data_IF_205318391255
#
_entry.id   IF_205318391255
#
_cell.length_a   1.000
_cell.length_b   1.000
_cell.length_c   1.000
_cell.angle_alpha   90.00
_cell.angle_beta   90.00
_cell.angle_gamma   90.00
#
_symmetry.space_group_name_H-M   'P 1'
#
loop_
_entity.id
_entity.type
_entity.pdbx_description
1 polymer ?
#
# COMPACT_ATOMS: atom_id res chain seq x y z
N UNK A 1 -16.41 -11.61 15.51
CA UNK A 1 -16.98 -10.70 14.60
C UNK A 1 -14.94 -11.04 14.08
N UNK A 2 -15.27 -10.87 12.34
CA UNK A 2 -13.99 -11.51 11.48
C UNK A 2 -13.64 -10.09 11.69
N UNK A 3 -12.13 -9.92 11.72
CA UNK A 3 -11.63 -8.54 11.57
C UNK A 3 -10.99 -8.61 9.69
N UNK A 4 -11.20 -7.96 8.99
CA UNK A 4 -10.71 -8.01 7.37
C UNK A 4 -9.60 -7.28 7.59
N UNK A 5 -8.51 -7.47 8.01
CA UNK A 5 -7.27 -6.89 8.17
C UNK A 5 -6.54 -6.92 6.86
N UNK A 6 -5.96 -6.75 5.91
CA UNK A 6 -5.81 -6.85 4.56
C UNK A 6 -4.22 -6.15 4.68
N UNK A 7 -3.11 -7.33 4.50
CA UNK A 7 -1.59 -6.63 4.62
C UNK A 7 -1.37 -5.85 3.09
N UNK A 8 -0.65 -4.49 3.43
CA UNK A 8 -0.30 -3.58 2.93
C UNK A 8 1.37 -3.36 2.70
N UNK A 9 1.89 -2.62 2.22
CA UNK A 9 3.36 -2.42 2.20
C UNK A 9 3.06 -1.40 2.89
N UNK A 10 3.96 -1.62 3.98
CA UNK A 10 4.39 -0.39 4.73
C UNK A 10 5.17 1.10 3.99
N UNK A 11 4.44 1.86 4.53
CA UNK A 11 5.40 3.47 3.90
C UNK A 11 5.72 4.07 5.00
N UNK A 12 7.46 4.87 4.54
CA UNK A 12 8.06 5.05 5.78
C UNK A 12 8.55 6.45 5.25
N UNK A 13 8.17 7.65 6.05
CA UNK A 13 8.22 9.04 6.01
C UNK A 13 9.32 10.01 6.75
N UNK A 14 10.12 10.75 6.40
CA UNK A 14 11.24 10.90 7.82
C UNK A 14 10.91 12.96 6.92
N UNK A 15 10.51 13.39 8.10
CA UNK A 15 10.29 14.85 8.17
C UNK A 15 11.79 15.24 8.76
N UNK A 16 12.44 16.17 8.06
CA UNK A 16 13.99 16.11 8.07
C UNK A 16 14.35 17.42 9.30
N UNK A 17 12.83 18.72 9.65
CA UNK A 17 13.28 18.96 10.97
C UNK A 17 13.70 20.74 10.26
N UNK A 18 14.22 20.89 9.40
CA UNK A 18 15.23 21.65 8.95
C UNK A 18 16.25 21.39 8.68
N UNK A 19 16.96 20.05 8.91
CA UNK A 19 18.29 19.56 8.08
C UNK A 19 18.25 19.29 6.68
N UNK A 20 19.13 19.55 6.11
CA UNK A 20 18.98 18.69 4.59
C UNK A 20 19.33 17.61 4.55
N UNK A 21 19.05 17.01 2.72
CA UNK A 21 19.38 15.78 2.58
C UNK A 21 20.84 15.28 3.28
N UNK A 22 21.49 15.93 2.39
CA UNK A 22 23.01 15.87 2.76
C UNK A 22 23.40 15.56 4.02
N UNK A 23 22.67 16.28 5.01
CA UNK A 23 23.16 15.92 6.66
C UNK A 23 22.48 14.68 6.88
N UNK A 24 21.20 14.72 6.77
CA UNK A 24 20.43 13.38 6.97
C UNK A 24 21.16 11.83 6.83
N UNK A 25 21.37 12.00 5.46
CA UNK A 25 22.29 10.52 4.74
C UNK A 25 23.23 10.26 5.14
N UNK A 26 24.40 11.66 5.56
CA UNK A 26 25.40 11.18 6.40
C UNK A 26 25.52 10.73 7.41
N UNK A 27 24.85 11.11 8.40
CA UNK A 27 24.37 10.55 9.44
C UNK A 27 23.75 9.48 9.51
N UNK A 28 23.08 9.09 8.60
CA UNK A 28 22.52 7.40 8.55
C UNK A 28 23.24 6.25 8.02
N UNK A 29 24.44 7.26 7.01
CA UNK A 29 25.66 6.01 6.67
C UNK A 29 26.50 5.73 7.83
N UNK A 30 26.51 6.44 9.15
CA UNK A 30 27.25 6.37 10.17
C UNK A 30 26.64 5.46 11.07
N UNK A 31 25.76 4.89 11.07
CA UNK A 31 24.67 3.99 12.02
C UNK A 31 24.50 2.98 10.84
N UNK A 32 25.03 2.51 9.88
CA UNK A 32 24.89 1.63 8.72
C UNK A 32 25.67 0.54 10.22
N UNK A 33 24.77 -0.81 10.18
CA UNK A 33 25.18 -2.00 10.43
C UNK A 33 26.08 -3.08 9.75
N UNK A 34 26.48 -3.99 10.18
CA UNK A 34 27.03 -4.82 9.17
C UNK A 34 26.07 -5.29 8.29
N UNK A 35 24.82 -5.49 8.11
CA UNK A 35 23.84 -6.37 7.44
C UNK A 35 23.69 -4.80 6.45
N UNK A 36 24.11 -3.87 6.51
CA UNK A 36 23.19 -2.36 5.43
C UNK A 36 24.95 -1.99 5.03
N UNK A 37 24.59 -1.21 3.92
CA UNK A 37 25.52 -0.61 3.11
C UNK A 37 25.15 0.21 2.16
N UNK A 38 25.71 1.58 2.12
CA UNK A 38 25.79 2.11 0.93
C UNK A 38 25.94 1.62 -0.50
N UNK A 39 24.86 1.83 -1.35
CA UNK A 39 25.30 1.07 -2.55
C UNK A 39 24.86 2.55 -3.71
N UNK A 40 25.63 2.15 -4.79
CA UNK A 40 25.30 3.24 -6.29
C UNK A 40 23.57 3.32 -6.36
N UNK A 41 23.19 4.36 -6.64
CA UNK A 41 21.80 4.40 -7.28
C UNK A 41 21.46 4.18 -8.57
N UNK A 42 20.52 3.30 -8.49
CA UNK A 42 20.15 3.25 -10.28
C UNK A 42 18.47 3.73 -10.01
N UNK A 43 18.63 5.19 -10.74
CA UNK A 43 17.36 6.21 -10.94
C UNK A 43 16.23 5.30 -11.73
N UNK A 44 16.34 4.30 -12.17
CA UNK A 44 15.29 3.54 -13.25
C UNK A 44 14.42 3.01 -11.91
N UNK A 45 15.67 1.83 -11.39
CA UNK A 45 14.96 1.05 -10.31
C UNK A 45 14.37 1.97 -9.28
N UNK A 46 14.60 3.01 -8.72
CA UNK A 46 13.96 3.96 -7.44
C UNK A 46 12.83 4.64 -7.85
N UNK A 47 12.55 4.59 -9.32
CA UNK A 47 11.30 5.62 -9.99
C UNK A 47 11.46 6.92 -9.31
N UNK A 48 12.73 7.35 -9.52
CA UNK A 48 12.64 8.87 -9.80
C UNK A 48 12.72 9.42 -10.86
N UNK A 49 12.13 10.55 -11.01
CA UNK A 49 12.37 11.89 -12.41
C UNK A 49 13.68 12.47 -11.57
N UNK A 50 14.53 12.54 -12.16
CA UNK A 50 16.08 13.34 -11.81
C UNK A 50 16.04 14.00 -10.41
N UNK A 51 15.52 13.32 -8.86
CA UNK A 51 15.52 13.87 -7.68
C UNK A 51 16.99 14.24 -7.50
N UNK A 52 17.01 15.28 -6.86
CA UNK A 52 18.66 16.35 -6.50
C UNK A 52 19.28 15.41 -4.82
N UNK A 53 18.15 14.84 -4.54
CA UNK A 53 18.36 14.11 -3.32
C UNK A 53 17.75 12.26 -2.92
N UNK A 54 18.66 12.65 -3.25
CA UNK A 54 18.05 10.59 -3.40
C UNK A 54 19.34 9.61 -2.79
N UNK A 55 19.41 8.44 -2.50
CA UNK A 55 20.60 7.45 -1.33
C UNK A 55 20.04 5.81 -1.81
N UNK A 56 21.09 4.92 -2.10
CA UNK A 56 20.74 3.19 -2.21
C UNK A 56 21.13 2.87 -1.48
N UNK A 57 20.75 1.39 -0.41
CA UNK A 57 21.18 1.24 0.41
C UNK A 57 21.15 -0.39 -0.15
N UNK A 58 22.26 -1.26 0.69
CA UNK A 58 21.66 -2.72 -0.11
C UNK A 58 21.72 -3.38 1.36
N UNK A 59 20.79 -3.77 1.65
CA UNK A 59 20.16 -5.13 2.93
C UNK A 59 21.11 -6.69 2.38
N UNK A 60 22.21 -7.02 2.98
CA UNK A 60 22.89 -8.35 2.90
C UNK A 60 21.53 -9.61 3.41
N UNK A 61 21.36 -10.65 2.46
CA UNK A 61 20.48 -11.89 3.18
C UNK A 61 20.91 -12.19 4.49
N UNK A 62 20.42 -12.27 5.57
CA UNK A 62 21.10 -12.63 7.05
C UNK A 62 19.52 -12.67 7.40
N UNK A 63 19.57 -13.84 8.31
CA UNK A 63 18.16 -14.58 9.14
C UNK A 63 17.27 -14.99 7.90
N UNK A 64 16.42 -14.78 8.22
CA UNK A 64 15.12 -15.03 7.58
C UNK A 64 15.29 -13.72 7.12
N UNK A 65 15.25 -12.86 6.92
CA UNK A 65 15.94 -11.30 5.64
C UNK A 65 16.40 -11.29 4.29
N UNK A 66 15.56 -11.49 2.96
CA UNK A 66 16.02 -11.66 2.20
C UNK A 66 17.11 -10.46 1.34
N UNK A 67 17.99 -10.56 0.65
CA UNK A 67 18.96 -9.50 0.00
C UNK A 67 17.89 -8.54 -0.85
N UNK A 68 18.32 -7.23 -0.10
CA UNK A 68 17.73 -6.27 -1.00
C UNK A 68 17.79 -5.06 -1.03
N UNK A 69 17.79 -3.91 -2.10
CA UNK A 69 17.96 -2.99 -2.13
C UNK A 69 16.83 -1.89 -1.90
N UNK A 70 17.15 -1.10 -1.07
CA UNK A 70 16.40 0.09 -0.39
C UNK A 70 16.89 1.35 -0.89
N UNK A 71 15.73 2.43 -1.50
CA UNK A 71 15.68 3.08 -2.07
C UNK A 71 14.96 4.40 -0.91
N UNK A 72 15.76 5.54 -0.68
CA UNK A 72 15.20 6.68 -0.66
C UNK A 72 15.39 8.07 -1.11
N UNK A 73 14.43 8.79 -1.69
CA UNK A 73 14.25 10.24 -2.04
C UNK A 73 13.97 10.99 -1.68
N UNK A 74 13.40 12.00 -1.80
CA UNK A 74 12.77 13.34 -1.49
C UNK A 74 11.12 13.61 -2.34
N UNK A 75 10.31 13.03 -0.94
CA UNK A 75 8.87 13.36 -2.03
C UNK A 75 8.66 14.16 -1.82
N UNK A 76 8.67 15.62 -1.35
CA UNK A 76 8.48 17.01 -1.49
C UNK A 76 9.91 17.31 -0.53
N UNK A 77 9.95 18.75 -0.72
CA UNK A 77 10.65 19.99 0.27
C UNK A 77 10.77 19.79 1.41
N UNK A 78 11.53 18.94 2.31
CA UNK A 78 12.04 18.78 3.67
C UNK A 78 11.55 17.45 3.73
N UNK A 79 10.99 16.78 3.27
CA UNK A 79 10.48 15.40 3.44
C UNK A 79 10.94 14.06 2.58
N UNK A 80 11.55 13.53 2.98
CA UNK A 80 12.01 12.11 2.44
C UNK A 80 10.98 10.89 2.79
N UNK A 81 11.11 9.74 1.98
CA UNK A 81 10.42 8.78 1.94
C UNK A 81 11.64 7.49 1.16
N UNK A 82 11.11 6.34 1.95
CA UNK A 82 11.30 5.26 0.82
C UNK A 82 10.58 4.70 -0.39
N UNK A 83 11.29 4.98 -1.47
CA UNK A 83 10.56 5.25 -2.45
C UNK A 83 10.27 3.45 -3.20
N UNK A 84 11.03 2.50 -2.77
CA UNK A 84 10.93 1.52 -3.37
C UNK A 84 11.96 0.33 -2.53
N UNK A 85 11.50 -0.93 -2.22
CA UNK A 85 12.51 -2.05 -2.07
C UNK A 85 12.40 -2.96 -2.92
N UNK A 86 13.74 -3.29 -3.38
CA UNK A 86 14.04 -4.09 -4.74
C UNK A 86 14.91 -5.47 -4.28
N UNK A 87 14.00 -6.73 -4.38
CA UNK A 87 15.00 -8.15 -4.20
C UNK A 87 16.47 -7.89 -4.68
N UNK A 88 17.33 -8.79 -4.40
CA UNK A 88 18.57 -8.81 -5.11
C UNK A 88 18.14 -9.94 -5.91
N UNK A 89 18.00 -10.97 -5.85
CA UNK A 89 17.36 -12.21 -6.69
C UNK A 89 15.99 -11.54 -7.48
N UNK A 90 16.21 -12.56 -8.03
CA UNK A 90 14.73 -12.16 -9.56
C UNK A 90 13.67 -12.70 -8.51
N UNK A 91 12.44 -12.18 -8.71
CA UNK A 91 11.37 -12.15 -8.17
C UNK A 91 10.40 -10.51 -7.53
N UNK A 92 9.60 -10.51 -6.85
CA UNK A 92 9.04 -9.76 -6.13
C UNK A 92 8.95 -10.25 -4.74
N UNK A 93 9.08 -9.42 -3.51
CA UNK A 93 9.52 -9.18 -2.44
C UNK A 93 7.27 -9.42 -1.96
N UNK A 94 7.41 -10.33 -0.62
CA UNK A 94 6.14 -10.85 -0.47
C UNK A 94 5.76 -9.05 0.93
N UNK A 95 4.60 -9.09 1.21
CA UNK A 95 4.41 -7.91 1.78
C UNK A 95 5.06 -8.31 3.14
N UNK A 96 5.19 -9.85 3.77
CA UNK A 96 5.83 -10.08 4.74
C UNK A 96 7.23 -9.39 4.54
N UNK A 97 8.09 -9.90 3.73
CA UNK A 97 9.03 -9.82 3.11
C UNK A 97 9.64 -8.45 3.16
N UNK A 98 8.80 -7.29 2.61
CA UNK A 98 9.36 -6.12 2.24
C UNK A 98 8.71 -5.69 3.17
N UNK A 99 7.80 -5.91 4.44
CA UNK A 99 7.79 -4.77 5.96
C UNK A 99 8.75 -5.50 6.77
N UNK A 100 8.96 -6.49 6.72
CA UNK A 100 9.90 -6.76 7.86
C UNK A 100 11.65 -5.93 7.28
N UNK A 101 12.18 -6.11 6.10
CA UNK A 101 12.75 -5.22 5.27
C UNK A 101 12.97 -3.80 5.73
N UNK A 102 11.83 -2.89 5.66
CA UNK A 102 11.65 -1.89 5.89
C UNK A 102 11.64 -1.54 7.41
N UNK A 103 11.29 -2.63 7.80
CA UNK A 103 11.00 -2.26 9.37
C UNK A 103 12.39 -2.63 10.31
N UNK A 104 13.35 -3.53 9.54
CA UNK A 104 14.87 -3.48 9.96
C UNK A 104 15.48 -2.33 10.23
N UNK A 105 15.25 -1.64 8.35
CA UNK A 105 16.07 -0.97 8.79
C UNK A 105 15.54 0.56 9.27
N UNK A 106 14.25 0.87 9.73
CA UNK A 106 13.81 1.94 10.68
C UNK A 106 14.18 1.69 12.11
N UNK A 107 14.51 0.63 12.95
CA UNK A 107 14.71 0.21 13.88
C UNK A 107 16.16 -0.03 13.67
N UNK A 108 16.86 -0.37 12.99
CA UNK A 108 18.35 -0.07 13.27
C UNK A 108 19.41 0.76 12.65
N UNK A 109 18.80 1.10 11.55
CA UNK A 109 19.74 2.98 10.84
C UNK A 109 18.59 3.85 10.97
N UNK A 110 17.56 4.03 11.03
CA UNK A 110 17.00 5.28 10.60
C UNK A 110 16.33 5.74 12.51
N UNK A 111 16.06 4.96 13.57
CA UNK A 111 15.99 5.40 14.93
C UNK A 111 17.40 5.77 15.75
N UNK A 112 18.16 5.39 15.16
CA UNK A 112 19.51 6.26 15.76
C UNK A 112 19.88 7.52 15.48
N UNK A 113 19.08 7.78 14.51
CA UNK A 113 19.51 9.23 13.38
C UNK A 113 18.23 10.30 14.03
N UNK A 114 16.85 9.49 14.30
CA UNK A 114 15.87 10.44 14.75
C UNK A 114 16.39 11.17 16.14
N UNK A 115 16.99 10.56 17.12
CA UNK A 115 17.76 11.12 17.84
C UNK A 115 18.55 12.44 17.95
N UNK A 116 19.90 11.81 16.80
CA UNK A 116 20.99 12.27 16.76
C UNK A 116 20.52 13.93 15.74
N UNK A 117 19.16 13.83 14.74
CA UNK A 117 19.28 15.23 14.28
C UNK A 117 17.46 15.69 14.63
N UNK A 118 17.35 15.20 15.58
CA UNK A 118 15.91 16.08 16.04
C UNK A 118 14.72 15.96 14.35
N UNK A 119 14.67 14.94 13.52
CA UNK A 119 13.83 14.58 12.44
C UNK A 119 12.72 13.85 13.45
N UNK A 120 11.69 13.59 12.19
CA UNK A 120 10.54 12.70 12.74
C UNK A 120 10.43 11.74 11.60
N UNK A 121 10.30 10.55 12.37
CA UNK A 121 10.20 9.06 11.18
C UNK A 121 9.09 8.91 11.58
N UNK A 122 8.16 8.44 10.64
CA UNK A 122 6.65 7.06 10.73
C UNK A 122 7.18 6.46 9.70
N UNK A 123 6.33 5.64 10.23
CA UNK A 123 6.17 4.23 9.50
C UNK A 123 4.69 3.46 9.52
N UNK A 124 4.19 3.26 8.29
CA UNK A 124 2.33 2.59 8.09
C UNK A 124 2.22 1.58 9.43
N UNK A 125 0.62 1.61 9.29
CA UNK A 125 1.08 -0.10 10.17
C UNK A 125 0.91 -0.75 8.88
N UNK A 126 1.27 -2.17 8.92
CA UNK A 126 1.33 -3.63 7.72
C UNK A 126 -0.26 -3.68 7.41
N UNK A 127 -0.98 -3.00 7.81
CA UNK A 127 -2.08 -3.69 7.26
C UNK A 127 -3.45 -2.66 7.80
N UNK A 128 -4.37 -3.07 6.31
CA UNK A 128 -5.43 -1.97 6.19
C UNK A 128 -6.54 -2.55 6.61
N UNK A 129 -7.19 -1.71 7.34
CA UNK A 129 -8.78 -2.31 8.25
C UNK A 129 -10.02 -1.87 7.18
N UNK A 130 -10.83 -2.91 6.83
CA UNK A 130 -11.80 -2.48 5.57
C UNK A 130 -12.61 -1.31 6.07
N UNK A 131 -12.93 -0.92 7.50
CA UNK A 131 -13.43 0.08 7.82
C UNK A 131 -12.72 1.37 8.10
N UNK A 132 -11.52 1.63 7.70
CA UNK A 132 -10.79 2.47 7.16
C UNK A 132 -10.90 3.00 6.34
N UNK A 133 -10.99 1.96 5.55
CA UNK A 133 -11.21 2.53 4.08
C UNK A 133 -12.91 3.22 3.46
N UNK A 134 -13.69 2.06 3.89
CA UNK A 134 -14.92 2.34 3.87
C UNK A 134 -15.79 2.80 4.61
N UNK A 135 -16.70 3.46 4.68
CA UNK A 135 -18.28 3.56 5.75
C UNK A 135 -18.22 2.26 6.55
N UNK A 136 -19.02 2.56 8.02
CA UNK A 136 -19.53 1.34 8.16
C UNK A 136 -20.51 0.58 7.84
N UNK A 137 -21.29 1.65 6.80
CA UNK A 137 -22.21 0.85 6.24
C UNK A 137 -21.51 -0.02 4.72
N UNK A 138 -21.06 0.23 4.14
CA UNK A 138 -20.58 -0.16 2.31
C UNK A 138 -19.66 -1.59 3.47
N UNK A 139 -18.79 -1.30 4.44
CA UNK A 139 -18.53 -2.27 4.62
C UNK A 139 -18.87 -3.46 5.26
N UNK A 140 -20.40 -3.01 5.98
CA UNK A 140 -21.12 -4.67 5.89
C UNK A 140 -22.10 -4.83 5.00
N UNK A 141 -22.39 -4.40 3.85
CA UNK A 141 -23.04 -4.97 2.95
C UNK A 141 -21.73 -5.24 1.87
N UNK A 142 -20.46 -4.78 1.62
CA UNK A 142 -19.35 -6.41 1.62
C UNK A 142 -19.11 -7.44 2.39
N UNK A 143 -18.65 -7.58 3.53
CA UNK A 143 -18.89 -8.59 4.30
C UNK A 143 -20.54 -9.39 4.06
N UNK A 144 -21.70 -8.39 3.82
CA UNK A 144 -22.48 -9.45 3.64
C UNK A 144 -22.81 -10.19 2.74
N UNK A 145 -22.26 -9.79 0.94
CA UNK A 145 -22.10 -10.42 -0.19
C UNK A 145 -21.01 -11.57 0.29
N UNK A 146 -19.90 -10.99 0.74
CA UNK A 146 -18.63 -12.26 0.51
C UNK A 146 -18.95 -13.17 1.21
N UNK A 147 -19.29 -13.34 2.51
CA UNK A 147 -20.11 -14.53 3.42
C UNK A 147 -21.33 -15.33 2.88
N UNK A 148 -22.06 -14.64 2.73
CA UNK A 148 -23.58 -15.28 1.91
C UNK A 148 -23.55 -16.15 0.15
N UNK A 149 -22.61 -15.20 -0.50
CA UNK A 149 -22.70 -15.67 -1.66
C UNK A 149 -21.61 -16.97 -2.18
N UNK A 150 -22.56 -17.90 -3.21
CA UNK A 150 -21.33 -19.05 -3.17
C UNK A 150 -20.64 -18.48 -4.05
N UNK A 151 -19.31 -18.86 -3.53
CA UNK A 151 -17.70 -17.79 -4.03
C UNK A 151 -17.80 -18.82 -5.30
N UNK A 152 -17.86 -19.57 -5.69
CA UNK A 152 -17.56 -20.38 -7.16
C UNK A 152 -18.54 -19.70 -8.19
N UNK A 153 -19.57 -19.09 -7.81
CA UNK A 153 -20.67 -18.97 -8.91
C UNK A 153 -20.30 -17.22 -9.07
N UNK A 154 -19.75 -16.88 -8.24
CA UNK A 154 -19.97 -14.74 -8.27
C UNK A 154 -20.94 -14.24 -8.15
N UNK A 155 -20.95 -13.14 -8.92
CA UNK A 155 -22.54 -12.28 -8.43
C UNK A 155 -23.63 -13.16 -9.63
N UNK A 156 -23.46 -14.20 -10.17
CA UNK A 156 -24.05 -14.82 -11.20
C UNK A 156 -25.43 -15.67 -10.63
N UNK A 157 -25.61 -15.46 -9.33
CA UNK A 157 -26.74 -15.72 -8.60
C UNK A 157 -27.82 -14.35 -8.16
N UNK A 158 -28.70 -14.40 -9.27
CA UNK A 158 -29.64 -13.19 -8.56
C UNK A 158 -29.67 -13.04 -6.96
N UNK A 159 -29.65 -13.55 -6.05
CA UNK A 159 -29.62 -12.68 -5.08
C UNK A 159 -28.50 -12.48 -4.48
N UNK A 160 -27.17 -13.04 -4.86
CA UNK A 160 -25.98 -12.63 -4.68
C UNK A 160 -25.42 -11.31 -5.63
N UNK A 161 -26.09 -11.66 -6.63
CA UNK A 161 -25.71 -10.02 -7.44
C UNK A 161 -26.76 -8.98 -6.75
N UNK A 162 -27.33 -8.85 -6.11
CA UNK A 162 -28.82 -7.69 -5.71
C UNK A 162 -27.41 -7.35 -4.21
N UNK A 163 -26.90 -8.52 -3.45
CA UNK A 163 -25.56 -7.91 -2.02
C UNK A 163 -24.71 -7.22 -3.24
N UNK A 164 -24.36 -8.06 -4.19
CA UNK A 164 -23.35 -7.23 -5.11
C UNK A 164 -23.20 -5.69 -5.29
N UNK A 165 -24.60 -5.39 -5.90
CA UNK A 165 -25.05 -4.22 -6.49
C UNK A 165 -25.63 -3.67 -4.90
N UNK A 166 -26.43 -3.99 -4.27
CA UNK A 166 -26.34 -2.90 -3.26
C UNK A 166 -24.98 -2.55 -2.37
N UNK A 167 -23.58 -3.38 -2.26
CA UNK A 167 -22.67 -2.55 -1.80
C UNK A 167 -21.75 -1.42 -3.02
N UNK A 168 -22.02 -1.88 -4.25
CA UNK A 168 -21.46 -0.84 -5.44
C UNK A 168 -22.21 0.77 -5.48
N UNK A 169 -23.59 0.16 -5.08
CA UNK A 169 -24.22 1.57 -4.57
C UNK A 169 -24.07 2.35 -3.81
N UNK A 170 -24.15 1.62 -2.61
CA UNK A 170 -22.95 2.53 -1.37
C UNK A 170 -22.09 3.11 -1.50
N UNK A 171 -21.17 2.25 -2.06
CA UNK A 171 -20.04 2.85 -2.64
C UNK A 171 -19.96 4.30 -3.18
N UNK A 172 -21.31 4.36 -4.36
CA UNK A 172 -21.49 5.14 -5.18
C UNK A 172 -21.71 6.48 -4.65
N UNK A 173 -23.24 5.87 -3.83
CA UNK A 173 -24.08 7.26 -3.09
C UNK A 173 -23.17 7.82 -2.05
N UNK A 174 -21.95 6.92 -1.51
CA UNK A 174 -21.26 7.71 -0.51
C UNK A 174 -20.36 8.49 -1.34
N UNK A 175 -19.61 8.29 -1.92
CA UNK A 175 -18.62 8.87 -2.98
C UNK A 175 -17.36 8.51 -2.15
N UNK A 176 -17.23 7.33 -2.05
CA UNK A 176 -16.17 6.47 -1.39
C UNK A 176 -14.67 6.49 -2.22
N UNK A 177 -13.74 6.16 -2.38
CA UNK A 177 -12.25 6.45 -3.03
C UNK A 177 -11.57 5.22 -2.62
N UNK A 178 -12.30 3.99 -2.81
CA UNK A 178 -12.07 2.80 -3.06
C UNK A 178 -11.59 1.80 -4.71
N UNK A 179 -10.10 1.95 -4.70
CA UNK A 179 -9.33 1.14 -5.62
C UNK A 179 -10.08 0.16 -5.91
N UNK A 180 -10.37 -0.26 -7.39
CA UNK A 180 -10.67 -1.97 -7.64
C UNK A 180 -9.99 -3.21 -7.29
N UNK A 181 -8.52 -2.75 -7.55
CA UNK A 181 -7.44 -3.44 -7.31
C UNK A 181 -7.87 -3.90 -5.42
N UNK A 182 -7.95 -2.77 -4.33
CA UNK A 182 -8.38 -3.50 -3.12
C UNK A 182 -9.35 -3.81 -2.94
N UNK A 183 -10.65 -4.13 -4.32
CA UNK A 183 -11.85 -4.76 -3.50
C UNK A 183 -11.60 -5.93 -3.76
N UNK A 184 -10.59 -6.71 -5.15
CA UNK A 184 -10.36 -7.63 -5.73
C UNK A 184 -9.42 -8.43 -4.29
N UNK A 185 -8.59 -7.63 -3.88
CA UNK A 185 -7.85 -8.68 -2.79
C UNK A 185 -8.78 -8.53 -1.51
N UNK A 186 -9.54 -7.93 -1.42
CA UNK A 186 -10.14 -8.01 -0.26
C UNK A 186 -11.63 -9.12 -0.54
N UNK A 187 -11.79 -9.88 -1.53
CA UNK A 187 -11.67 -11.07 -2.14
C UNK A 187 -10.95 -12.12 -1.99
N UNK A 188 -10.10 -11.78 -2.12
CA UNK A 188 -9.03 -12.97 -2.38
C UNK A 188 -8.81 -13.66 -0.92
N UNK A 189 -8.60 -12.37 0.05
CA UNK A 189 -8.80 -12.69 1.47
C UNK A 189 -9.38 -13.05 2.02
N UNK A 190 -10.83 -12.81 1.56
CA UNK A 190 -11.80 -13.96 1.94
C UNK A 190 -12.04 -15.59 1.83
N UNK A 191 -10.96 -15.34 0.70
CA UNK A 191 -11.18 -17.02 0.06
C UNK A 191 -11.76 -17.22 -1.46
N UNK A 192 -11.96 -15.79 -2.08
CA UNK A 192 -12.81 -16.07 -2.98
C UNK A 192 -11.45 -16.79 -4.13
N UNK A 193 -12.24 -17.95 -5.13
CA UNK A 193 -11.04 -18.27 -6.25
C UNK A 193 -10.85 -16.27 -6.56
N UNK A 194 -9.25 -16.72 -7.14
CA UNK A 194 -9.30 -15.29 -7.90
C UNK A 194 -9.02 -14.64 -9.03
N UNK A 195 -9.58 -16.01 -9.87
CA UNK A 195 -10.61 -15.42 -11.39
C UNK A 195 -11.94 -14.96 -10.69
N UNK A 196 -12.72 -15.24 -9.99
CA UNK A 196 -13.91 -14.57 -9.34
C UNK A 196 -13.31 -13.05 -8.70
N UNK A 197 -12.79 -13.19 -7.95
CA UNK A 197 -12.06 -11.85 -7.68
C UNK A 197 -11.93 -10.75 -8.54
N UNK A 198 -11.11 -10.87 -10.02
CA UNK A 198 -11.05 -10.01 -10.57
C UNK A 198 -12.38 -9.73 -11.69
N UNK A 199 -13.24 -11.05 -11.80
CA UNK A 199 -14.10 -10.60 -12.04
C UNK A 199 -15.16 -9.65 -11.84
N UNK A 200 -15.41 -10.24 -10.04
CA UNK A 200 -16.15 -9.02 -9.25
C UNK A 200 -15.22 -7.61 -9.44
N UNK A 201 -14.18 -7.57 -8.91
CA UNK A 201 -13.53 -6.36 -9.52
C UNK A 201 -13.67 -5.34 -10.41
N UNK A 202 -13.57 -6.14 -11.34
CA UNK A 202 -14.02 -5.32 -13.04
C UNK A 202 -15.60 -5.02 -13.03
N UNK A 203 -16.42 -5.89 -12.88
CA UNK A 203 -17.82 -5.70 -12.28
C UNK A 203 -17.98 -4.35 -11.01
N UNK A 204 -17.51 -4.03 -10.32
CA UNK A 204 -17.36 -3.23 -9.36
C UNK A 204 -16.84 -1.70 -9.89
N UNK A 205 -15.99 -1.66 -10.35
CA UNK A 205 -15.33 -0.98 -11.51
C UNK A 205 -16.15 -0.14 -12.50
N UNK A 206 -16.55 -1.07 -13.24
CA UNK A 206 -17.86 -0.15 -14.54
C UNK A 206 -19.39 -0.19 -13.36
N UNK A 207 -19.67 -0.74 -12.66
CA UNK A 207 -20.45 -0.35 -12.32
C UNK A 207 -20.52 0.93 -11.27
N UNK A 208 -19.37 1.22 -10.54
CA UNK A 208 -19.07 2.65 -10.00
C UNK A 208 -19.23 3.77 -10.98
N UNK A 209 -18.66 3.41 -12.40
CA UNK A 209 -18.65 4.19 -13.37
C UNK A 209 -19.98 4.39 -14.03
N UNK A 210 -20.37 3.80 -14.34
CA UNK A 210 -21.95 4.09 -14.93
C UNK A 210 -22.75 4.63 -14.09
N UNK A 211 -23.11 4.36 -12.62
CA UNK A 211 -23.62 5.24 -11.76
C UNK A 211 -22.73 6.56 -11.77
N UNK A 212 -21.85 7.13 -11.84
CA UNK A 212 -20.98 8.07 -11.75
C UNK A 212 -21.60 8.89 -13.42
N UNK A 213 -21.52 8.05 -14.55
CA UNK A 213 -22.06 8.75 -15.45
C UNK A 213 -23.42 9.45 -15.60
N UNK A 214 -24.53 8.56 -14.62
CA UNK A 214 -25.39 8.27 -14.84
C UNK A 214 -26.15 10.22 -13.79
N UNK A 215 -25.23 10.30 -12.44
CA UNK A 215 -25.34 11.27 -11.84
C UNK A 215 -24.62 12.68 -12.48
N UNK A 216 -23.61 12.38 -13.18
CA UNK A 216 -23.75 13.83 -14.05
C UNK A 216 -24.54 14.49 -15.60
N UNK A 217 -24.87 13.27 -15.60
CA UNK A 217 -26.42 13.65 -16.53
C UNK A 217 -27.47 14.16 -16.21
N UNK A 218 -27.71 13.78 -14.52
CA UNK A 218 -28.94 14.41 -14.24
C UNK A 218 -28.70 16.01 -13.35
N UNK A 219 -27.12 16.14 -12.92
CA UNK A 219 -26.95 17.36 -12.91
C UNK A 219 -26.78 18.43 -14.44
N UNK A 220 -26.86 17.93 -15.33
CA UNK A 220 -26.25 18.70 -16.42
C UNK A 220 -27.47 18.70 -17.18
N UNK A 221 -28.39 18.52 -16.94
CA UNK A 221 -30.44 18.33 -17.28
C UNK A 221 -31.48 18.60 -16.29
N UNK A 222 -30.24 20.03 -14.93
CA UNK A 222 -31.15 20.05 -13.79
C UNK A 222 -31.09 21.99 -14.01
#
# INVERSE_FOLDING_TARGET
MMRYDMKTFRELYIHLGGNSPDTFFKVIEENLSENWRREKMDVDEAFLDETPSASCYQHSQHGNLPGAYLYIAEKKTSMLHVSNIIPLETGQLTYDAYNAILTDFFENVLKPTEERLNVSIKITEPEIRLDDILSSECSKLFKAFSRCANKSAGSSYLPDQEKWFSFIRCVNKNSEKIDPDIVEKLLIDDGWPEDRAIDLSSEFEFGVSLLNFHHKAEECHA
#
